data_IF_569348367671
#
_entry.id   IF_569348367671
#
_cell.length_a   1.000
_cell.length_b   1.000
_cell.length_c   1.000
_cell.angle_alpha   90.00
_cell.angle_beta   90.00
_cell.angle_gamma   90.00
#
_symmetry.space_group_name_H-M   'P 1'
#
loop_
_entity.id
_entity.type
_entity.pdbx_description
1 polymer ?
#
# COMPACT_ATOMS: atom_id res chain seq x y z
N UNK A 1 -8.06 18.02 -14.00
CA UNK A 1 -6.90 17.34 -13.78
C UNK A 1 -6.57 15.99 -14.29
N UNK A 2 -5.15 15.74 -14.95
CA UNK A 2 -4.42 14.89 -15.27
C UNK A 2 -3.16 15.20 -15.31
N UNK A 3 -2.57 14.27 -14.42
CA UNK A 3 -1.02 14.11 -14.02
C UNK A 3 -0.16 12.85 -14.61
N UNK A 4 0.75 12.39 -14.91
CA UNK A 4 1.48 11.68 -15.35
C UNK A 4 2.86 11.67 -15.57
N UNK A 5 4.04 10.68 -14.99
CA UNK A 5 5.01 10.51 -14.37
C UNK A 5 5.84 9.54 -14.72
N UNK A 6 7.03 9.27 -15.25
CA UNK A 6 7.64 8.24 -15.46
C UNK A 6 8.61 8.11 -15.07
N UNK A 7 8.94 7.37 -14.03
CA UNK A 7 10.22 7.02 -12.61
C UNK A 7 11.44 5.90 -13.51
N UNK A 8 12.81 6.24 -13.43
CA UNK A 8 13.57 5.59 -13.71
C UNK A 8 14.45 5.31 -11.93
N UNK A 9 14.70 3.63 -12.16
CA UNK A 9 15.76 3.94 -10.72
C UNK A 9 16.69 3.14 -11.20
N UNK A 10 18.21 3.37 -11.11
CA UNK A 10 19.27 2.67 -11.37
C UNK A 10 19.23 1.24 -9.80
N UNK A 11 20.38 0.15 -10.46
CA UNK A 11 20.26 -0.60 -9.13
C UNK A 11 20.84 -0.39 -8.00
N UNK A 12 20.01 -0.61 -6.89
CA UNK A 12 20.62 -0.35 -5.36
C UNK A 12 20.50 -1.52 -4.84
N UNK A 13 20.75 -1.24 -3.53
CA UNK A 13 20.94 -1.71 -2.48
C UNK A 13 20.01 -2.14 -1.18
N UNK A 14 19.00 -2.88 -0.10
CA UNK A 14 17.91 -2.65 0.32
C UNK A 14 18.51 -3.54 1.32
N UNK A 15 18.54 -2.97 2.44
CA UNK A 15 19.12 -3.28 3.79
C UNK A 15 18.14 -3.34 4.56
N UNK A 16 16.66 -2.81 4.71
CA UNK A 16 15.53 -2.84 5.22
C UNK A 16 15.32 -3.64 5.29
N UNK A 17 15.12 -4.42 3.87
CA UNK A 17 14.38 -6.32 4.02
C UNK A 17 15.35 -7.01 5.13
N UNK A 18 16.55 -7.04 4.90
CA UNK A 18 17.04 -8.36 5.84
C UNK A 18 17.06 -8.11 7.48
N UNK A 19 16.60 -6.64 7.66
CA UNK A 19 16.45 -6.14 9.63
C UNK A 19 18.14 -6.28 9.82
N UNK A 20 18.87 -6.21 8.67
CA UNK A 20 20.23 -6.36 9.74
C UNK A 20 20.88 -7.48 9.95
N UNK A 21 20.59 -8.40 9.00
CA UNK A 21 21.07 -10.04 9.32
C UNK A 21 22.38 -9.95 8.82
N UNK A 22 23.58 -10.59 10.02
CA UNK A 22 25.19 -10.73 8.95
C UNK A 22 25.20 -11.61 8.16
N UNK A 23 24.39 -12.53 7.86
CA UNK A 23 24.38 -13.65 6.95
C UNK A 23 23.96 -13.19 5.50
N UNK A 24 22.96 -11.94 5.20
CA UNK A 24 22.96 -11.04 4.21
C UNK A 24 21.89 -9.77 4.68
N UNK A 25 23.70 -8.58 4.60
CA UNK A 25 23.21 -7.56 5.07
C UNK A 25 22.70 -6.40 4.50
N UNK A 26 22.73 -6.93 3.14
CA UNK A 26 21.71 -6.20 1.82
C UNK A 26 21.51 -7.45 1.22
N UNK A 27 20.12 -6.91 0.24
CA UNK A 27 19.27 -7.33 -1.13
C UNK A 27 19.56 -6.81 -2.52
N UNK A 28 20.52 -6.62 -3.51
CA UNK A 28 20.58 -6.15 -4.69
C UNK A 28 18.91 -5.83 -5.32
N UNK A 29 18.30 -4.76 -5.49
CA UNK A 29 17.64 -4.28 -6.13
C UNK A 29 17.43 -3.74 -7.41
N UNK A 30 16.55 -4.66 -8.21
CA UNK A 30 17.38 -4.96 -9.76
C UNK A 30 16.87 -3.35 -10.25
N UNK A 31 17.31 -3.01 -10.98
CA UNK A 31 16.62 -1.53 -12.11
C UNK A 31 15.27 -1.22 -12.17
N UNK A 32 14.72 -0.46 -11.51
CA UNK A 32 13.57 0.44 -11.35
C UNK A 32 13.22 1.14 -12.54
N UNK A 33 11.62 0.50 -13.14
CA UNK A 33 11.21 1.50 -14.10
C UNK A 33 9.97 1.51 -13.63
N UNK A 34 8.68 2.75 -13.92
CA UNK A 34 7.62 2.57 -13.77
C UNK A 34 6.88 3.78 -13.95
N UNK A 35 5.72 3.74 -14.01
CA UNK A 35 4.81 5.30 -14.39
C UNK A 35 3.71 5.02 -13.55
N UNK A 36 2.67 6.45 -13.33
CA UNK A 36 1.14 6.21 -13.51
C UNK A 36 0.66 7.75 -14.22
N UNK A 37 -0.82 7.22 -13.93
CA UNK A 37 -1.52 8.56 -14.49
C UNK A 37 -2.33 8.43 -12.90
N UNK A 38 -2.73 9.83 -12.55
CA UNK A 38 -3.52 10.37 -11.89
C UNK A 38 -4.79 10.90 -12.36
N UNK A 39 -5.77 10.93 -11.97
CA UNK A 39 -7.05 11.79 -12.61
C UNK A 39 -7.88 12.62 -11.31
N UNK A 40 -7.89 13.48 -11.22
CA UNK A 40 -8.27 14.49 -10.72
C UNK A 40 -9.44 14.90 -11.09
N UNK A 41 -11.18 14.68 -11.09
CA UNK A 41 -11.94 15.02 -11.70
C UNK A 41 -12.64 16.88 -11.13
N UNK A 42 -13.37 17.41 -11.97
CA UNK A 42 -13.73 18.97 -11.41
C UNK A 42 -13.99 18.81 -10.40
N UNK A 43 -13.41 19.57 -9.44
CA UNK A 43 -13.73 20.05 -7.90
C UNK A 43 -15.32 21.08 -7.91
N UNK A 44 -15.97 20.20 -7.35
CA UNK A 44 -17.61 20.54 -7.04
C UNK A 44 -18.32 20.52 -6.02
N UNK A 45 -18.62 21.79 -5.41
CA UNK A 45 -19.27 21.96 -3.81
C UNK A 45 -19.27 20.77 -3.48
N UNK A 46 -20.13 19.59 -3.82
CA UNK A 46 -20.88 18.63 -2.78
C UNK A 46 -20.12 17.21 -3.41
N UNK A 47 -19.04 17.49 -4.41
CA UNK A 47 -18.25 15.89 -4.54
C UNK A 47 -16.68 16.18 -4.94
N UNK A 48 -15.82 15.34 -4.50
CA UNK A 48 -14.47 15.17 -5.14
C UNK A 48 -14.03 13.92 -5.77
N UNK A 49 -13.68 13.69 -6.50
CA UNK A 49 -13.52 12.15 -6.96
C UNK A 49 -11.83 11.77 -7.72
N UNK A 50 -11.21 10.89 -7.53
CA UNK A 50 -10.13 10.27 -8.53
C UNK A 50 -9.88 9.03 -8.72
N UNK A 51 -8.89 8.84 -9.22
CA UNK A 51 -8.62 7.67 -10.02
C UNK A 51 -7.06 7.59 -10.33
N UNK A 52 -6.23 6.92 -9.64
CA UNK A 52 -4.70 6.58 -9.83
C UNK A 52 -4.50 5.35 -10.18
N UNK A 53 -3.94 5.17 -11.30
CA UNK A 53 -3.18 3.84 -12.02
C UNK A 53 -1.56 4.20 -11.88
N UNK A 54 -0.94 2.80 -11.44
CA UNK A 54 0.28 2.83 -11.56
C UNK A 54 1.21 1.50 -11.72
N UNK A 55 1.99 1.36 -12.44
CA UNK A 55 2.66 0.44 -12.80
C UNK A 55 3.83 0.03 -12.90
N UNK A 56 4.98 -0.60 -12.25
CA UNK A 56 6.36 -0.35 -11.96
C UNK A 56 7.07 -1.48 -11.36
N UNK A 57 8.27 -1.50 -11.34
CA UNK A 57 9.17 -2.62 -10.49
C UNK A 57 10.58 -1.87 -9.63
N UNK A 58 10.56 -2.68 -9.10
CA UNK A 58 11.80 -2.04 -7.87
C UNK A 58 11.63 -0.63 -7.21
N UNK A 59 10.53 -1.00 -6.85
CA UNK A 59 10.19 -0.16 -5.44
C UNK A 59 10.72 -0.22 -4.14
N UNK A 60 11.10 1.06 -3.29
CA UNK A 60 11.92 1.33 -2.27
C UNK A 60 11.14 0.63 -0.97
N UNK A 61 9.73 0.92 -1.65
CA UNK A 61 8.66 1.28 0.06
C UNK A 61 7.72 -0.56 -0.55
N UNK A 62 8.24 -1.11 -1.56
CA UNK A 62 7.51 -2.65 -1.35
C UNK A 62 8.59 -3.29 -2.14
N UNK A 63 9.40 -4.13 -1.46
CA UNK A 63 10.72 -4.94 -2.11
C UNK A 63 9.83 -6.09 -2.86
N UNK A 64 10.09 -5.56 -4.64
CA UNK A 64 9.74 -6.41 -5.61
C UNK A 64 10.34 -6.51 -6.29
N UNK A 65 10.58 -7.78 -6.72
CA UNK A 65 11.62 -7.89 -8.03
C UNK A 65 10.93 -7.97 -9.50
N UNK A 66 10.23 -8.55 -9.62
CA UNK A 66 9.23 -8.03 -10.68
C UNK A 66 8.37 -6.83 -10.97
N UNK A 67 7.16 -7.32 -11.61
CA UNK A 67 6.25 -6.02 -12.15
C UNK A 67 5.40 -6.00 -11.26
N UNK A 68 4.55 -4.50 -10.90
CA UNK A 68 3.58 -4.94 -9.62
C UNK A 68 2.63 -3.40 -10.43
N UNK A 69 1.22 -3.64 -9.98
CA UNK A 69 0.09 -2.74 -10.71
C UNK A 69 -0.31 -2.47 -9.43
N UNK A 70 -0.64 -0.90 -8.82
CA UNK A 70 -1.68 -0.66 -8.27
C UNK A 70 -2.63 0.48 -8.88
N UNK A 71 -3.83 0.29 -8.66
CA UNK A 71 -5.09 1.25 -8.82
C UNK A 71 -5.37 1.49 -7.54
N UNK A 72 -6.05 2.64 -7.69
CA UNK A 72 -7.17 3.20 -6.48
C UNK A 72 -7.75 4.69 -6.97
N UNK A 73 -9.05 4.40 -6.02
CA UNK A 73 -9.89 5.20 -6.28
C UNK A 73 -10.55 5.86 -5.51
N UNK A 74 -10.70 6.72 -5.40
CA UNK A 74 -11.62 7.77 -4.14
C UNK A 74 -13.00 8.70 -4.23
N UNK A 75 -13.72 8.88 -3.80
CA UNK A 75 -14.97 9.40 -3.79
C UNK A 75 -14.80 10.65 -2.38
N UNK A 76 -15.18 11.74 -2.44
CA UNK A 76 -15.99 12.23 -0.99
C UNK A 76 -17.46 12.93 -1.62
N UNK A 77 -18.31 12.46 -0.85
CA UNK A 77 -19.33 13.42 -0.89
C UNK A 77 -19.87 14.32 0.23
N UNK A 78 -20.31 15.32 -0.21
CA UNK A 78 -20.39 16.48 0.69
C UNK A 78 -21.58 16.74 0.56
N UNK A 79 -22.43 16.17 0.72
CA UNK A 79 -24.20 16.56 0.94
C UNK A 79 -24.58 18.00 1.85
N UNK A 80 -24.01 18.47 2.86
CA UNK A 80 -24.01 19.93 3.46
C UNK A 80 -21.98 20.49 3.66
N UNK A 81 -22.31 21.23 4.39
CA UNK A 81 -21.10 21.66 4.97
C UNK A 81 -20.83 20.80 6.14
N UNK A 82 -22.03 20.61 6.84
CA UNK A 82 -21.57 19.89 7.92
C UNK A 82 -21.41 17.92 7.61
N UNK A 83 -21.70 17.65 6.55
CA UNK A 83 -21.70 16.14 6.55
C UNK A 83 -21.08 15.72 5.41
N UNK A 84 -20.05 15.16 5.46
CA UNK A 84 -18.68 13.98 4.41
C UNK A 84 -19.29 12.99 4.81
N UNK A 85 -18.92 11.92 3.58
CA UNK A 85 -18.78 10.27 2.97
C UNK A 85 -18.02 10.21 2.20
N UNK A 86 -16.73 9.74 2.69
CA UNK A 86 -15.57 9.08 1.88
C UNK A 86 -15.22 7.82 1.69
N UNK A 87 -14.85 7.59 0.32
CA UNK A 87 -14.89 5.68 0.00
C UNK A 87 -13.49 5.83 -0.95
N UNK A 88 -12.58 5.04 -0.36
CA UNK A 88 -11.14 5.03 -1.08
C UNK A 88 -10.96 3.40 -1.05
N UNK A 89 -11.02 3.00 -2.43
CA UNK A 89 -10.81 1.82 -2.84
C UNK A 89 -8.86 1.25 -3.43
N UNK A 90 -8.20 0.62 -3.64
CA UNK A 90 -7.18 0.00 -3.50
C UNK A 90 -7.11 -1.16 -4.03
N UNK A 91 -6.55 -1.26 -5.29
CA UNK A 91 -6.06 -3.02 -5.42
C UNK A 91 -4.64 -2.95 -6.24
N UNK A 92 -3.84 -3.87 -5.42
CA UNK A 92 -2.68 -4.11 -5.27
C UNK A 92 -1.63 -5.17 -6.22
N UNK A 93 -0.89 -5.57 -6.95
CA UNK A 93 -0.75 -6.97 -7.62
C UNK A 93 1.02 -6.83 -7.89
N UNK A 94 1.76 -7.75 -7.09
CA UNK A 94 2.67 -7.56 -7.26
C UNK A 94 3.35 -9.41 -7.86
N UNK A 95 4.04 -9.65 -8.75
CA UNK A 95 4.37 -10.83 -9.36
C UNK A 95 5.32 -11.47 -8.14
N UNK A 96 6.30 -10.58 -7.79
CA UNK A 96 7.68 -11.13 -7.08
C UNK A 96 8.03 -10.28 -5.84
N UNK A 97 6.99 -10.24 -4.85
CA UNK A 97 6.48 -9.43 -3.58
C UNK A 97 7.98 -10.34 -2.62
N UNK A 98 8.92 -9.57 -2.54
CA UNK A 98 10.04 -10.24 -1.70
C UNK A 98 9.61 -10.04 -0.50
N UNK A 99 9.85 -10.89 0.78
CA UNK A 99 9.65 -11.18 2.38
C UNK A 99 10.52 -11.52 2.70
N UNK A 100 11.56 -11.19 3.91
CA UNK A 100 12.03 -11.62 5.10
C UNK A 100 11.53 -12.56 5.69
N UNK A 101 12.05 -13.95 6.14
CA UNK A 101 11.94 -15.25 6.98
C UNK A 101 12.91 -15.51 7.82
N UNK A 102 13.80 -14.54 8.27
CA UNK A 102 14.44 -14.71 8.95
C UNK A 102 16.20 -15.00 8.89
N UNK A 103 17.11 -14.62 9.60
CA UNK A 103 18.63 -14.76 9.26
C UNK A 103 18.86 -14.61 7.59
N UNK A 104 19.49 -15.17 6.20
CA UNK A 104 19.11 -14.98 5.60
C UNK A 104 18.59 -15.73 4.43
N UNK A 105 17.13 -16.22 4.69
CA UNK A 105 16.17 -16.74 4.52
C UNK A 105 14.73 -15.64 4.17
N UNK A 106 14.79 -15.51 2.64
CA UNK A 106 13.57 -14.52 2.01
C UNK A 106 12.64 -15.47 1.19
N UNK A 107 11.53 -14.84 0.99
CA UNK A 107 10.48 -15.73 -0.39
C UNK A 107 10.43 -14.47 -0.77
N UNK A 108 9.84 -14.82 -2.22
CA UNK A 108 8.93 -14.20 -3.51
C UNK A 108 7.61 -14.59 -3.11
N UNK A 109 6.63 -13.59 -3.81
CA UNK A 109 5.20 -14.06 -3.55
C UNK A 109 4.68 -13.53 -4.66
N UNK A 110 3.96 -13.90 -5.28
CA UNK A 110 2.79 -13.46 -5.74
C UNK A 110 1.29 -12.95 -4.99
N UNK A 111 1.68 -11.44 -4.75
CA UNK A 111 0.92 -10.52 -3.99
C UNK A 111 -0.45 -9.73 -4.58
N UNK A 112 -1.48 -10.38 -4.11
CA UNK A 112 -2.66 -9.36 -4.40
C UNK A 112 -3.12 -8.84 -3.02
N UNK A 113 -3.14 -7.61 -3.28
CA UNK A 113 -4.04 -6.87 -1.94
C UNK A 113 -4.97 -6.14 -2.36
N UNK A 114 -6.31 -5.84 -1.55
CA UNK A 114 -7.22 -5.28 -1.57
C UNK A 114 -7.39 -4.49 -0.39
N UNK A 115 -7.53 -2.81 -0.28
CA UNK A 115 -7.97 -2.37 0.61
C UNK A 115 -9.15 -1.38 0.45
N UNK A 116 -9.86 -1.01 1.28
CA UNK A 116 -11.42 -0.35 1.37
C UNK A 116 -11.41 -0.10 2.45
N UNK A 117 -11.35 1.92 2.51
CA UNK A 117 -11.80 2.59 3.54
C UNK A 117 -13.18 3.43 2.98
N UNK A 118 -13.93 3.61 3.83
CA UNK A 118 -15.52 4.06 3.96
C UNK A 118 -15.32 4.93 5.99
N UNK A 119 -15.46 6.53 5.14
CA UNK A 119 -15.51 7.41 6.56
C UNK A 119 -16.97 8.21 5.90
N UNK A 120 -17.22 8.51 7.39
CA UNK A 120 -18.20 9.49 7.56
C UNK A 120 -17.64 10.22 8.83
N UNK A 121 -17.77 11.67 8.54
CA UNK A 121 -17.77 12.86 9.40
C UNK A 121 -18.82 13.73 9.19
N UNK A 122 -18.93 14.08 10.69
CA UNK A 122 -20.50 14.89 10.73
C UNK A 122 -20.36 15.78 11.71
N UNK A 123 -19.78 17.24 11.64
CA UNK A 123 -19.72 18.46 11.97
C UNK A 123 -21.03 18.94 12.78
N UNK A 124 -21.59 19.28 14.01
CA UNK A 124 -22.80 20.26 14.83
C UNK A 124 -21.98 21.19 15.17
N UNK A 125 -22.63 22.70 14.87
CA UNK A 125 -22.69 23.34 15.54
C UNK A 125 -21.34 24.19 15.85
N UNK A 126 -20.06 23.14 15.20
CA UNK A 126 -18.43 23.51 15.74
C UNK A 126 -18.00 23.11 16.94
N UNK A 127 -19.19 22.36 17.81
CA UNK A 127 -19.01 21.73 18.86
C UNK A 127 -19.46 20.34 18.90
N UNK A 128 -19.72 19.73 18.17
CA UNK A 128 -19.99 18.18 18.16
C UNK A 128 -19.22 17.79 16.82
N UNK A 129 -18.56 16.75 17.06
CA UNK A 129 -17.55 16.19 15.72
C UNK A 129 -17.86 14.79 15.99
N UNK A 130 -18.41 14.14 15.09
CA UNK A 130 -18.53 12.36 14.82
C UNK A 130 -18.01 11.90 14.09
N UNK A 131 -17.00 11.29 14.39
CA UNK A 131 -16.39 10.81 12.89
C UNK A 131 -16.46 8.78 12.66
N UNK A 132 -17.12 8.09 12.01
CA UNK A 132 -17.04 7.17 11.69
C UNK A 132 -16.08 6.19 10.46
N UNK A 133 -15.38 5.76 11.01
CA UNK A 133 -14.48 4.43 9.76
C UNK A 133 -14.37 3.02 9.70
N UNK A 134 -14.86 2.78 8.64
CA UNK A 134 -14.40 1.01 8.81
C UNK A 134 -13.26 1.31 7.59
N UNK A 135 -12.30 0.18 7.63
CA UNK A 135 -11.36 -0.56 6.61
C UNK A 135 -11.15 -1.54 6.92
N UNK A 136 -11.18 -1.92 5.78
CA UNK A 136 -10.81 -3.88 5.25
C UNK A 136 -9.70 -4.03 4.06
N UNK A 137 -8.84 -4.45 4.92
CA UNK A 137 -7.87 -4.96 4.13
C UNK A 137 -7.74 -6.85 4.05
N UNK A 138 -7.74 -7.08 2.54
CA UNK A 138 -7.31 -8.32 2.17
C UNK A 138 -6.03 -8.55 1.43
N UNK A 139 -5.79 -9.54 2.29
CA UNK A 139 -4.03 -9.56 1.44
C UNK A 139 -3.94 -11.43 1.41
N UNK A 140 -3.38 -11.51 -0.05
CA UNK A 140 -2.71 -12.65 -0.69
C UNK A 140 -1.10 -12.94 -0.73
N UNK A 141 -0.15 -13.61 -0.64
CA UNK A 141 0.67 -14.21 -1.17
C UNK A 141 0.28 -15.77 -1.61
N UNK A 142 0.64 -15.90 -3.18
CA UNK A 142 0.55 -17.22 -3.10
C UNK A 142 1.98 -17.59 -4.04
N UNK A 143 2.35 -18.66 -4.11
CA UNK A 143 3.42 -18.90 -4.88
C UNK A 143 4.72 -18.94 -4.51
N UNK A 144 4.90 -19.30 -3.02
CA UNK A 144 6.13 -18.74 -2.76
C UNK A 144 7.46 -19.44 -3.46
N UNK A 145 8.44 -18.43 -3.41
CA UNK A 145 10.04 -19.10 -4.09
C UNK A 145 11.09 -18.83 -3.16
N UNK A 146 11.46 -19.87 -2.45
CA UNK A 146 12.57 -19.61 -1.63
C UNK A 146 13.52 -19.10 -1.83
N UNK A 147 14.64 -18.18 -1.23
CA UNK A 147 16.20 -17.81 -1.36
C UNK A 147 16.74 -17.61 0.14
N UNK A 148 18.02 -18.25 -0.35
CA UNK A 148 19.07 -17.56 0.53
C UNK A 148 19.96 -16.37 0.26
N UNK A 149 20.17 -15.32 0.74
CA UNK A 149 20.33 -14.36 0.31
C UNK A 149 22.10 -14.37 1.13
N UNK A 150 22.60 -13.91 0.26
CA UNK A 150 24.73 -13.56 0.75
C UNK A 150 24.69 -12.43 1.31
N UNK A 151 26.55 -12.56 0.82
CA UNK A 151 27.10 -11.10 1.65
C UNK A 151 27.27 -10.29 0.78
N UNK A 152 27.10 -11.04 -0.73
CA UNK A 152 27.56 -9.85 -2.09
C UNK A 152 25.73 -9.35 -1.94
N UNK A 153 25.07 -9.58 -1.57
CA UNK A 153 23.18 -9.23 -1.59
C UNK A 153 22.68 -10.24 -2.79
N UNK A 154 23.30 -11.39 -2.86
CA UNK A 154 22.68 -12.01 -4.21
C UNK A 154 21.39 -12.97 -4.01
N UNK A 155 20.37 -13.67 -4.43
CA UNK A 155 19.36 -14.22 -3.67
C UNK A 155 19.82 -15.33 -4.67
N UNK A 156 19.66 -16.74 -3.86
CA UNK A 156 20.21 -17.86 -4.07
C UNK A 156 19.08 -18.81 -4.10
N UNK A 157 18.12 -19.29 -5.18
CA UNK A 157 17.00 -20.12 -5.12
C UNK A 157 17.18 -21.47 -4.37
N UNK A 158 16.47 -21.50 -3.37
CA UNK A 158 16.40 -22.37 -2.35
C UNK A 158 15.03 -23.49 -2.76
N UNK A 159 15.14 -24.56 -1.84
CA UNK A 159 14.36 -25.66 -1.94
C UNK A 159 13.30 -25.69 -0.39
N UNK A 160 13.06 -24.76 -0.16
CA UNK A 160 12.44 -24.55 1.46
C UNK A 160 10.88 -24.08 1.28
N UNK A 161 9.89 -25.17 1.77
CA UNK A 161 8.88 -24.98 1.85
C UNK A 161 8.32 -23.61 2.64
N UNK A 162 7.55 -22.95 2.09
CA UNK A 162 7.03 -21.65 3.10
C UNK A 162 5.40 -21.69 2.62
N UNK A 163 4.67 -21.43 3.64
CA UNK A 163 2.99 -21.52 3.27
C UNK A 163 2.89 -20.39 2.84
N UNK A 164 1.83 -20.55 1.82
CA UNK A 164 0.89 -18.98 1.22
C UNK A 164 0.66 -18.64 2.53
N UNK A 165 0.55 -16.78 2.19
CA UNK A 165 -0.18 -15.77 3.06
C UNK A 165 -1.52 -15.56 2.91
N UNK A 166 -2.05 -15.84 3.68
CA UNK A 166 -3.73 -14.92 3.72
C UNK A 166 -4.08 -14.32 4.73
N UNK A 167 -4.46 -12.90 5.12
CA UNK A 167 -4.95 -12.24 5.74
C UNK A 167 -6.21 -11.55 5.81
N UNK A 168 -7.27 -11.31 6.18
CA UNK A 168 -8.31 -10.52 5.39
C UNK A 168 -9.04 -9.86 7.35
N UNK A 169 -8.47 -8.57 7.09
CA UNK A 169 -8.76 -7.77 8.72
C UNK A 169 -10.11 -6.62 8.56
N UNK A 170 -10.91 -6.60 9.02
CA UNK A 170 -11.88 -5.65 9.28
C UNK A 170 -11.40 -4.79 10.25
N UNK A 171 -11.28 -3.49 10.39
CA UNK A 171 -11.16 -2.31 11.29
C UNK A 171 -12.16 -1.40 11.45
N UNK A 172 -12.67 -1.34 12.65
CA UNK A 172 -13.93 -0.19 12.76
C UNK A 172 -13.73 0.81 13.68
N UNK A 173 -13.70 2.17 13.66
CA UNK A 173 -13.79 3.05 14.66
C UNK A 173 -14.56 3.90 14.71
N UNK A 174 -14.58 4.74 15.90
CA UNK A 174 -15.98 5.87 15.99
C UNK A 174 -15.36 6.61 17.06
N UNK A 175 -15.38 7.92 16.58
CA UNK A 175 -14.04 9.12 17.51
C UNK A 175 -15.77 9.78 17.61
N UNK A 176 -16.16 10.29 18.95
CA UNK A 176 -16.73 11.39 19.03
C UNK A 176 -16.04 12.19 19.63
N UNK A 177 -15.88 13.60 19.55
CA UNK A 177 -15.53 14.57 20.19
C UNK A 177 -16.32 15.98 20.21
N UNK A 178 -16.10 16.50 21.64
CA UNK A 178 -17.02 17.39 22.44
C UNK A 178 -15.82 18.79 22.37
N UNK A 179 -16.05 19.83 21.58
CA UNK A 179 -15.34 20.99 21.90
C UNK A 179 -16.05 21.51 22.75
N UNK A 180 -15.53 22.06 24.05
CA UNK A 180 -15.22 23.19 24.58
C UNK A 180 -15.01 24.09 24.43
N UNK A 181 -15.42 25.29 23.89
CA UNK A 181 -15.00 26.75 23.43
C UNK A 181 -14.99 27.28 24.87
N UNK A 182 -14.55 27.61 25.68
CA UNK A 182 -14.13 28.59 26.89
C UNK A 182 -14.58 29.68 26.53
N UNK A 183 -15.76 30.78 26.16
CA UNK A 183 -15.60 32.03 26.37
C UNK A 183 -15.33 32.58 27.49
#
# INVERSE_FOLDING_TARGET
>A
EIKAEVFYRCTGRNTRITRGSKLAPFIKMPKGMGGYIDFTGPRRPTYVYGLRFERGRGSEHSPELGWGTKSRGYLKYMPTDTLSFSLMYQHQRENEWLNWYGDNLLATFQRKQRTSVVEMEWFRNNIHELRIKAQMVAFTGREPQSFLGDLSGNLNPEDIYIPPITISELAFQVRYRLSLIHI
#
